data_IF_820055094716
#
_entry.id   IF_820055094716
#
_cell.length_a   1.000
_cell.length_b   1.000
_cell.length_c   1.000
_cell.angle_alpha   90.00
_cell.angle_beta   90.00
_cell.angle_gamma   90.00
#
_symmetry.space_group_name_H-M   'P 1'
#
loop_
_entity.id
_entity.type
_entity.pdbx_description
1 polymer ?
#
# COMPACT_ATOMS: atom_id res chain seq x y z
N UNK A 1 -20.20 21.81 -10.05
CA UNK A 1 -19.54 22.91 -9.06
C UNK A 1 -17.83 22.52 -8.86
N UNK A 2 -16.42 22.43 -8.98
CA UNK A 2 -15.85 22.21 -8.85
C UNK A 2 -15.55 22.76 -6.76
N UNK A 3 -15.57 21.69 -6.59
CA UNK A 3 -15.43 21.60 -4.66
C UNK A 3 -13.78 22.35 -4.68
N UNK A 4 -14.46 23.62 -3.89
CA UNK A 4 -12.42 24.52 -3.00
C UNK A 4 -12.46 23.43 -2.40
N UNK A 5 -10.86 22.72 -2.74
CA UNK A 5 -9.92 21.82 -2.01
C UNK A 5 -9.65 22.98 -1.08
N UNK A 6 -9.95 22.37 0.27
CA UNK A 6 -9.54 23.52 1.50
C UNK A 6 -7.77 23.23 1.85
N UNK A 7 -7.84 24.13 1.89
CA UNK A 7 -5.60 24.41 2.36
C UNK A 7 -5.36 23.23 3.15
N UNK A 8 -6.16 22.77 4.15
CA UNK A 8 -5.69 21.33 4.40
C UNK A 8 -5.98 20.07 4.07
N UNK A 9 -6.74 20.02 2.94
CA UNK A 9 -7.08 18.70 2.39
C UNK A 9 -5.98 19.18 1.29
N UNK A 10 -5.38 20.24 0.60
CA UNK A 10 -3.94 20.58 -0.52
C UNK A 10 -3.18 19.91 0.41
N UNK A 11 -3.06 20.12 1.54
CA UNK A 11 -1.32 20.35 2.64
C UNK A 11 -1.42 18.66 2.41
N UNK A 12 -2.52 17.80 3.05
CA UNK A 12 -2.48 16.32 3.26
C UNK A 12 -2.31 15.42 1.75
N UNK A 13 -2.83 15.84 0.63
CA UNK A 13 -2.73 15.30 -0.60
C UNK A 13 -0.98 15.35 -1.54
N UNK A 14 -0.43 16.63 -0.99
CA UNK A 14 0.52 17.29 -0.96
C UNK A 14 1.65 16.48 -0.37
N UNK A 15 1.73 15.54 1.04
CA UNK A 15 2.32 15.57 1.82
C UNK A 15 2.63 14.05 1.26
N UNK A 16 1.22 13.30 0.91
CA UNK A 16 0.99 12.22 0.65
C UNK A 16 1.40 11.26 -0.79
N UNK A 17 1.32 12.63 -2.06
CA UNK A 17 2.54 12.30 -3.03
C UNK A 17 3.66 11.90 -2.75
N UNK A 18 4.06 13.18 -1.48
CA UNK A 18 5.59 13.44 -1.16
C UNK A 18 5.91 12.26 -0.46
N UNK A 19 5.62 11.27 0.63
CA UNK A 19 6.01 10.31 1.31
C UNK A 19 5.41 9.05 0.39
N UNK A 20 4.59 9.16 -0.58
CA UNK A 20 4.78 7.90 -1.61
C UNK A 20 6.28 8.01 -2.62
N UNK A 21 6.71 9.07 -3.18
CA UNK A 21 7.59 9.46 -3.88
C UNK A 21 8.68 8.93 -2.97
N UNK A 22 8.55 9.65 -1.81
CA UNK A 22 9.95 9.20 -1.09
C UNK A 22 10.38 7.73 -0.44
N UNK A 23 9.54 7.10 -0.68
CA UNK A 23 9.26 5.54 -0.63
C UNK A 23 10.04 4.85 -1.66
N UNK A 24 10.55 5.32 -2.92
CA UNK A 24 11.01 5.27 -3.83
C UNK A 24 12.86 5.40 -3.67
N UNK A 25 12.88 6.02 -2.69
CA UNK A 25 14.49 6.21 -2.82
C UNK A 25 15.26 5.24 -2.50
N UNK A 26 14.71 4.08 -1.86
CA UNK A 26 15.58 2.95 -2.07
C UNK A 26 15.15 1.51 -2.33
N UNK A 27 16.14 0.87 -3.30
CA UNK A 27 15.49 -0.12 -4.44
C UNK A 27 14.46 -0.30 -5.08
N UNK A 28 13.97 0.98 -5.54
CA UNK A 28 12.80 1.20 -6.54
C UNK A 28 13.46 0.94 -7.85
N UNK A 29 12.87 0.64 -8.76
CA UNK A 29 14.07 0.95 -10.03
C UNK A 29 13.59 2.04 -11.26
N UNK A 30 12.48 2.86 -10.65
CA UNK A 30 12.03 3.86 -10.82
C UNK A 30 12.03 5.35 -10.18
N UNK A 31 12.93 5.90 -9.77
CA UNK A 31 13.52 7.30 -9.12
C UNK A 31 13.06 8.81 -8.94
N UNK A 32 12.85 9.37 -10.40
CA UNK A 32 13.06 10.71 -10.80
C UNK A 32 11.89 11.11 -10.56
N UNK A 33 11.51 12.32 -9.67
CA UNK A 33 10.15 13.11 -9.56
C UNK A 33 9.53 12.93 -11.08
N UNK A 34 9.68 13.49 -12.14
CA UNK A 34 9.08 13.19 -13.14
C UNK A 34 8.49 11.65 -13.82
N UNK A 35 9.20 10.79 -13.68
CA UNK A 35 8.53 9.38 -13.32
C UNK A 35 7.59 8.94 -12.51
N UNK A 36 8.06 9.72 -11.18
CA UNK A 36 7.20 8.71 -9.90
C UNK A 36 5.67 9.14 -10.03
N UNK A 37 5.71 10.70 -9.85
CA UNK A 37 4.18 11.70 -9.64
C UNK A 37 3.56 10.99 -10.60
N UNK A 38 3.64 11.21 -11.84
CA UNK A 38 2.34 10.26 -12.58
C UNK A 38 1.91 8.81 -12.27
N UNK A 39 2.87 8.15 -12.14
CA UNK A 39 2.33 6.96 -11.31
C UNK A 39 1.64 6.95 -9.80
N UNK A 40 1.79 7.61 -9.05
CA UNK A 40 1.19 7.65 -7.91
C UNK A 40 -0.28 8.65 -8.44
N UNK A 41 0.07 9.40 -9.36
CA UNK A 41 -1.61 9.85 -9.73
C UNK A 41 -2.45 9.23 -10.76
N UNK A 42 -1.96 8.11 -11.06
CA UNK A 42 -2.59 6.89 -11.86
C UNK A 42 -4.05 6.54 -11.37
N UNK A 43 -3.74 6.00 -10.57
CA UNK A 43 -5.44 5.55 -9.50
C UNK A 43 -6.45 6.64 -9.02
N UNK A 44 -7.57 6.15 -10.02
CA UNK A 44 -8.52 6.70 -10.20
C UNK A 44 -8.87 6.88 -8.42
N UNK A 45 -8.43 8.09 -7.20
CA UNK A 45 -8.61 7.82 -6.13
C UNK A 45 -10.03 8.41 -5.68
N UNK A 46 -11.12 9.54 -6.28
CA UNK A 46 -11.77 9.59 -6.40
C UNK A 46 -13.22 8.92 -6.04
N UNK A 47 -12.85 7.11 -6.47
CA UNK A 47 -13.58 5.94 -6.16
C UNK A 47 -13.38 5.80 -4.97
N UNK A 48 -12.39 6.28 -4.05
CA UNK A 48 -12.05 5.83 -2.78
C UNK A 48 -12.69 6.76 -2.02
N UNK A 49 -13.04 8.15 -2.17
CA UNK A 49 -13.21 9.52 -1.74
C UNK A 49 -14.25 9.90 -1.44
N UNK A 50 -15.31 9.34 -2.21
CA UNK A 50 -16.51 9.96 -2.45
C UNK A 50 -17.24 8.47 -2.84
N UNK A 51 -18.88 8.52 -2.22
CA UNK A 51 -20.01 7.58 -2.11
C UNK A 51 -20.20 7.11 -0.69
N UNK A 52 -21.01 5.80 -0.73
CA UNK A 52 -21.93 5.48 -0.06
C UNK A 52 -20.28 4.30 1.44
N UNK A 53 -20.78 3.73 2.05
CA UNK A 53 -19.71 2.59 2.43
C UNK A 53 -19.11 1.72 1.31
N UNK A 54 -17.96 2.03 1.57
CA UNK A 54 -17.22 0.40 0.60
C UNK A 54 -16.92 -0.53 0.82
N UNK A 55 -17.07 -1.98 0.32
CA UNK A 55 -16.97 -2.79 0.76
C UNK A 55 -15.53 -3.48 0.18
N UNK A 56 -15.16 -4.27 0.95
CA UNK A 56 -13.33 -4.96 1.15
C UNK A 56 -13.25 -5.56 -0.74
N UNK A 57 -14.43 -5.81 -1.42
CA UNK A 57 -14.46 -6.38 -2.41
C UNK A 57 -14.18 -5.13 -3.54
N UNK A 58 -14.66 -4.40 -3.32
CA UNK A 58 -14.45 -3.44 -3.95
C UNK A 58 -13.23 -2.42 -3.71
N UNK A 59 -12.73 -2.37 -2.59
CA UNK A 59 -11.18 -2.14 -2.10
C UNK A 59 -10.48 -2.93 -3.57
N UNK A 60 -10.75 -3.83 -3.22
CA UNK A 60 -9.54 -5.16 -3.69
C UNK A 60 -9.50 -5.02 -5.23
N UNK A 61 -11.01 -5.13 -5.79
CA UNK A 61 -11.01 -4.75 -6.97
C UNK A 61 -9.90 -3.61 -7.45
N UNK A 62 -11.34 -2.12 -6.74
CA UNK A 62 -10.18 -0.97 -7.18
C UNK A 62 -8.33 -1.15 -7.33
N UNK A 63 -7.66 -1.77 -6.19
CA UNK A 63 -6.41 -1.82 -5.59
C UNK A 63 -5.89 -2.55 -7.25
N UNK A 64 -6.47 -3.78 -7.37
CA UNK A 64 -5.98 -4.33 -8.44
C UNK A 64 -5.91 -3.91 -9.39
N UNK A 65 -7.08 -2.91 -9.88
CA UNK A 65 -7.23 -2.33 -11.08
C UNK A 65 -5.75 -0.98 -11.06
N UNK A 66 -5.92 -0.53 -10.04
CA UNK A 66 -4.96 0.63 -9.91
C UNK A 66 -3.65 0.31 -10.12
N UNK A 67 -3.03 -1.07 -9.38
CA UNK A 67 -2.00 -1.57 -9.23
C UNK A 67 -1.62 -1.84 -10.83
N UNK A 68 -2.42 -2.45 -11.61
CA UNK A 68 -2.11 -2.96 -12.96
C UNK A 68 -1.98 -1.94 -13.84
N UNK A 69 -2.74 -0.71 -13.62
CA UNK A 69 -2.76 0.31 -14.31
C UNK A 69 -1.26 1.22 -14.25
N UNK A 70 -0.72 1.32 -13.14
CA UNK A 70 0.57 1.68 -12.85
C UNK A 70 1.75 0.74 -13.70
N UNK A 71 1.69 -0.18 -14.02
CA UNK A 71 2.23 -1.17 -14.39
C UNK A 71 2.03 -1.07 -15.52
N UNK A 72 0.93 -0.62 -16.11
CA UNK A 72 0.64 -0.58 -17.69
C UNK A 72 1.37 1.26 -18.30
N UNK A 73 1.50 1.72 -17.11
CA UNK A 73 2.00 3.37 -17.41
C UNK A 73 3.54 3.24 -17.46
N UNK A 74 4.15 2.25 -16.72
CA UNK A 74 5.69 1.75 -16.65
C UNK A 74 5.88 0.44 -16.23
N UNK A 75 6.01 -0.23 -17.26
CA UNK A 75 6.48 -1.95 -16.94
C UNK A 75 7.92 -2.02 -16.57
N UNK A 76 8.40 -1.56 -16.54
CA UNK A 76 9.54 -1.96 -15.21
C UNK A 76 9.08 -1.82 -13.89
N UNK A 77 8.27 -1.23 -13.55
CA UNK A 77 7.82 -1.32 -11.93
C UNK A 77 7.16 -2.55 -11.77
N UNK A 78 7.99 -3.95 -11.05
CA UNK A 78 7.30 -4.55 -10.26
C UNK A 78 5.66 -4.26 -10.01
N UNK A 79 4.93 -5.04 -9.59
CA UNK A 79 3.56 -5.33 -8.62
C UNK A 79 3.83 -4.84 -7.50
N UNK A 80 4.92 -5.77 -6.54
CA UNK A 80 5.19 -4.96 -5.33
C UNK A 80 5.55 -3.60 -4.96
N UNK A 81 6.61 -3.30 -6.16
CA UNK A 81 6.43 -1.40 -6.30
C UNK A 81 5.50 -0.55 -6.11
N UNK A 82 4.45 -1.50 -7.41
CA UNK A 82 3.59 0.10 -7.86
C UNK A 82 2.26 0.06 -6.92
N UNK A 83 2.23 -1.27 -5.94
CA UNK A 83 1.11 -1.45 -4.58
C UNK A 83 1.18 -0.96 -4.23
N UNK A 84 3.13 -0.56 -3.80
CA UNK A 84 3.51 -0.13 -2.16
C UNK A 84 3.19 1.67 -2.95
N UNK A 85 3.52 2.00 -3.79
CA UNK A 85 3.18 3.51 -4.08
C UNK A 85 1.63 3.90 -3.59
N UNK A 86 0.50 2.80 -4.04
CA UNK A 86 -0.64 3.02 -4.18
C UNK A 86 -0.81 2.99 -1.90
N UNK A 87 -0.27 1.67 -1.23
CA UNK A 87 -0.32 1.78 -0.03
C UNK A 87 0.27 3.09 0.92
N UNK A 88 1.44 3.67 0.65
CA UNK A 88 2.03 4.42 1.30
C UNK A 88 1.17 6.01 1.12
N UNK A 89 0.62 5.83 -0.01
CA UNK A 89 -0.36 6.97 -0.46
C UNK A 89 -1.69 7.28 -0.02
N UNK A 90 -1.94 5.73 0.44
CA UNK A 90 -3.47 5.94 1.47
C UNK A 90 -2.85 5.45 2.80
N UNK A 91 -1.89 5.29 3.12
CA UNK A 91 -1.56 5.51 4.57
C UNK A 91 -1.65 7.13 5.20
N UNK A 92 -1.11 7.91 4.44
CA UNK A 92 -1.21 8.89 4.35
C UNK A 92 -2.45 9.86 4.13
N UNK A 93 -3.18 9.32 3.19
CA UNK A 93 -4.49 10.26 2.98
C UNK A 93 -5.24 9.22 3.58
N UNK A 94 -5.44 8.25 4.07
CA UNK A 94 -7.00 7.67 4.45
C UNK A 94 -6.76 7.23 6.44
N UNK A 95 -5.52 6.64 6.38
CA UNK A 95 -5.08 6.07 8.18
C UNK A 95 -4.78 7.29 8.80
N UNK A 96 -3.98 8.24 8.99
CA UNK A 96 -3.57 9.04 9.49
C UNK A 96 -4.60 10.57 9.41
N UNK A 97 -5.52 11.01 8.74
CA UNK A 97 -6.20 12.03 8.61
C UNK A 97 -7.80 11.40 8.17
N UNK A 98 -7.70 10.31 8.36
CA UNK A 98 -9.35 9.73 8.21
C UNK A 98 -10.04 10.30 6.35
N UNK A 99 -9.40 10.45 5.88
CA UNK A 99 -10.42 10.80 4.69
C UNK A 99 -10.94 9.69 3.83
N UNK A 100 -12.21 10.20 3.17
CA UNK A 100 -12.82 8.66 2.42
C UNK A 100 -14.00 8.40 2.52
N UNK A 101 -14.40 7.30 1.84
CA UNK A 101 -15.87 6.73 2.13
C UNK A 101 -15.65 6.07 3.50
N UNK A 102 -17.04 5.42 4.18
CA UNK A 102 -17.36 5.04 5.06
C UNK A 102 -15.98 3.68 5.12
N UNK A 103 -15.63 3.55 6.32
CA UNK A 103 -15.06 2.11 6.98
C UNK A 103 -13.95 1.84 5.80
N UNK A 104 -13.23 2.62 5.07
CA UNK A 104 -12.24 2.50 3.93
C UNK A 104 -10.93 2.49 4.28
N UNK A 105 -10.53 3.06 5.83
CA UNK A 105 -9.50 2.66 6.52
C UNK A 105 -9.28 1.35 6.80
N UNK A 106 -10.89 0.52 7.04
CA UNK A 106 -10.55 -1.33 7.63
C UNK A 106 -9.74 -1.78 6.34
N UNK A 107 -9.47 -1.59 5.51
CA UNK A 107 -9.32 -2.29 4.23
C UNK A 107 -7.75 -1.81 3.05
N UNK A 108 -7.35 -1.08 3.83
CA UNK A 108 -6.15 -0.44 3.21
C UNK A 108 -4.95 -1.63 3.66
N UNK A 109 -3.96 -1.59 2.68
CA UNK A 109 -2.79 -2.60 3.04
C UNK A 109 -1.61 -2.26 3.20
N UNK A 110 -1.23 -3.02 4.10
CA UNK A 110 0.21 -2.35 4.61
C UNK A 110 1.10 -1.83 3.25
N UNK A 111 2.60 -1.22 3.83
CA UNK A 111 3.39 -1.00 2.49
C UNK A 111 4.28 -2.36 2.73
N UNK A 112 4.11 -3.13 2.00
CA UNK A 112 5.25 -4.19 1.60
C UNK A 112 6.76 -4.26 1.80
N UNK A 113 7.22 -4.34 2.33
CA UNK A 113 9.25 -3.92 2.29
C UNK A 113 9.76 -4.33 3.18
N UNK A 114 11.01 -4.76 3.20
CA UNK A 114 11.68 -5.69 3.85
C UNK A 114 12.07 -5.42 5.76
N UNK A 115 11.94 -3.73 5.85
CA UNK A 115 11.71 -3.96 7.39
C UNK A 115 10.44 -4.84 7.87
N UNK A 116 9.43 -4.36 7.30
CA UNK A 116 8.45 -4.92 7.55
C UNK A 116 8.58 -6.68 7.45
N UNK A 117 8.92 -7.01 6.56
CA UNK A 117 9.34 -8.47 6.33
C UNK A 117 10.42 -8.65 7.10
N UNK A 118 11.04 -8.43 7.65
CA UNK A 118 12.14 -8.96 8.84
C UNK A 118 11.64 -8.97 10.17
N UNK A 119 10.62 -8.08 10.54
CA UNK A 119 9.59 -7.84 11.41
C UNK A 119 8.43 -8.89 11.67
N UNK A 120 7.68 -9.37 10.22
CA UNK A 120 7.29 -10.73 10.63
C UNK A 120 7.84 -11.86 10.83
N UNK A 121 8.85 -11.99 9.55
CA UNK A 121 9.97 -13.15 9.92
C UNK A 121 10.49 -13.57 11.38
N UNK A 122 10.85 -12.58 12.41
CA UNK A 122 11.30 -12.74 13.42
C UNK A 122 10.35 -12.64 14.40
N UNK A 123 8.86 -12.65 13.92
CA UNK A 123 7.61 -11.92 15.34
C UNK A 123 7.51 -13.66 15.17
N UNK A 124 7.17 -14.34 13.65
CA UNK A 124 6.35 -15.22 13.43
C UNK A 124 6.92 -16.67 13.39
N UNK A 125 8.20 -16.62 12.91
CA UNK A 125 9.05 -17.85 12.07
C UNK A 125 8.39 -19.05 12.62
N UNK A 126 7.44 -19.29 13.91
CA UNK A 126 7.17 -20.36 14.24
C UNK A 126 5.51 -20.86 13.85
N UNK A 127 5.09 -19.74 12.97
CA UNK A 127 4.04 -20.25 12.52
C UNK A 127 3.62 -20.14 10.71
N UNK A 128 3.71 -21.56 10.50
CA UNK A 128 3.91 -22.10 9.47
C UNK A 128 2.92 -20.80 7.92
N UNK A 129 1.58 -21.30 8.14
CA UNK A 129 0.82 -20.14 7.77
C UNK A 129 0.70 -18.57 7.37
N UNK A 130 1.23 -18.00 8.23
CA UNK A 130 2.11 -16.53 8.38
C UNK A 130 3.00 -16.52 7.26
N UNK A 131 4.17 -17.37 7.67
CA UNK A 131 5.30 -17.11 6.87
C UNK A 131 5.25 -17.74 5.35
N UNK A 132 4.97 -18.93 4.93
CA UNK A 132 4.76 -19.28 3.85
C UNK A 132 3.57 -18.47 2.93
N UNK A 133 2.95 -17.76 3.39
CA UNK A 133 2.05 -16.43 2.84
C UNK A 133 2.76 -15.47 2.41
N UNK A 134 3.10 -14.56 3.74
CA UNK A 134 4.41 -13.28 3.85
C UNK A 134 5.20 -13.67 2.80
N UNK A 135 6.23 -14.61 2.95
CA UNK A 135 7.41 -14.85 2.35
C UNK A 135 7.37 -15.68 1.25
N UNK A 136 6.55 -16.13 0.46
CA UNK A 136 6.06 -16.43 -0.92
C UNK A 136 7.44 -16.04 -1.85
N UNK A 137 7.86 -14.86 -1.74
CA UNK A 137 8.92 -14.17 -1.91
C UNK A 137 9.73 -13.31 -0.98
N UNK A 138 11.13 -13.53 -1.67
CA UNK A 138 12.01 -12.86 -0.39
C UNK A 138 12.49 -11.09 -0.42
N UNK A 139 11.84 -10.80 -1.52
CA UNK A 139 11.94 -9.18 -2.21
C UNK A 139 11.32 -8.33 -2.79
N UNK A 140 10.63 -6.98 -2.39
CA UNK A 140 9.44 -6.53 -3.04
C UNK A 140 9.78 -6.65 -4.71
N UNK A 141 11.05 -6.57 -5.59
CA UNK A 141 10.85 -6.45 -6.68
C UNK A 141 10.55 -7.81 -7.48
N UNK A 142 10.26 -9.13 -6.75
CA UNK A 142 10.28 -10.22 -6.90
C UNK A 142 8.63 -10.60 -6.77
N UNK A 143 7.52 -9.55 -6.37
CA UNK A 143 6.19 -9.30 -6.64
C UNK A 143 5.95 -9.04 -7.75
N UNK A 144 5.90 -9.75 -8.56
CA UNK A 144 5.82 -9.56 -10.33
C UNK A 144 4.47 -10.03 -10.79
N UNK A 145 3.45 -10.68 -9.91
CA UNK A 145 2.00 -10.58 -10.40
C UNK A 145 1.11 -10.20 -9.02
N UNK A 146 -0.29 -9.95 -9.36
CA UNK A 146 -1.18 -9.43 -8.34
C UNK A 146 -1.65 -10.77 -7.62
N UNK A 147 -1.57 -11.53 -7.82
CA UNK A 147 -1.61 -13.10 -6.88
C UNK A 147 -0.69 -12.98 -6.11
N UNK A 148 0.70 -12.98 -6.59
CA UNK A 148 2.02 -12.91 -5.46
C UNK A 148 1.84 -12.00 -4.08
N UNK A 149 1.62 -10.64 -4.71
CA UNK A 149 0.86 -9.56 -3.95
C UNK A 149 -0.27 -10.16 -2.55
N UNK A 150 -1.40 -10.35 -3.31
CA UNK A 150 -2.57 -10.79 -2.62
C UNK A 150 -2.35 -11.66 -1.85
N UNK A 151 -1.55 -12.74 -1.78
CA UNK A 151 -1.17 -13.70 -1.24
C UNK A 151 -0.50 -13.15 0.15
N UNK A 152 0.82 -12.32 0.06
CA UNK A 152 1.24 -11.77 1.05
C UNK A 152 0.15 -10.97 1.63
N UNK A 153 -0.65 -10.40 1.35
CA UNK A 153 -2.09 -9.53 2.14
C UNK A 153 -3.02 -10.80 2.94
N UNK A 154 -3.01 -11.65 2.27
CA UNK A 154 -3.94 -12.98 3.07
C UNK A 154 -2.59 -12.99 4.61
N UNK A 155 -1.40 -13.64 4.19
CA UNK A 155 -1.00 -13.53 5.11
C UNK A 155 -0.99 -12.31 6.10
N UNK A 156 -0.52 -11.23 5.76
CA UNK A 156 -1.34 -9.92 7.00
C UNK A 156 -2.44 -9.94 7.42
N UNK A 157 -3.75 -10.73 6.75
CA UNK A 157 -4.72 -10.44 7.42
C UNK A 157 -4.57 -11.38 8.92
N UNK A 158 -3.92 -12.57 8.26
CA UNK A 158 -3.77 -13.22 9.24
C UNK A 158 -3.21 -12.73 10.69
N UNK A 159 -2.15 -12.28 10.33
CA UNK A 159 -1.42 -10.93 11.58
C UNK A 159 -2.17 -10.57 12.01
N UNK A 160 -3.07 -9.32 11.08
CA UNK A 160 -4.05 -8.52 11.94
C UNK A 160 -5.00 -9.19 12.94
N UNK A 161 -5.54 -9.97 12.50
CA UNK A 161 -6.73 -10.93 13.24
C UNK A 161 -6.18 -11.24 14.59
N UNK A 162 -4.71 -11.77 14.56
CA UNK A 162 -4.06 -12.90 16.07
C UNK A 162 -4.25 -11.26 16.52
N UNK A 163 -3.56 -10.31 16.43
CA UNK A 163 -3.57 -9.26 17.16
C UNK A 163 -4.56 -8.19 17.44
N UNK A 164 -5.73 -8.13 16.72
CA UNK A 164 -6.60 -7.47 16.90
C UNK A 164 -6.73 -6.31 16.21
N UNK A 165 -5.78 -6.06 15.22
CA UNK A 165 -5.61 -4.67 14.80
C UNK A 165 -6.00 -4.37 13.21
N UNK A 166 -6.23 -3.55 12.78
CA UNK A 166 -6.42 -3.15 11.10
C UNK A 166 -5.24 -3.39 10.04
N UNK A 167 -5.53 -4.04 8.82
CA UNK A 167 -4.68 -4.62 8.21
C UNK A 167 -3.72 -3.71 7.86
N UNK A 168 -3.62 -2.13 7.90
CA UNK A 168 -2.61 -1.18 7.50
C UNK A 168 -1.74 -1.27 9.19
N UNK A 169 -2.19 -1.66 10.20
CA UNK A 169 -1.78 -1.80 11.18
C UNK A 169 -0.46 -2.75 11.61
N UNK A 170 -0.21 -3.54 10.96
CA UNK A 170 0.79 -4.63 10.76
C UNK A 170 1.87 -4.30 10.87
N UNK A 171 1.88 -2.69 10.00
CA UNK A 171 3.75 -2.00 9.93
C UNK A 171 4.15 -1.67 11.09
N UNK A 172 3.10 -2.07 11.99
CA UNK A 172 3.94 -1.96 13.22
C UNK A 172 4.92 -2.89 13.94
N UNK A 173 5.49 -4.02 13.39
CA UNK A 173 6.19 -4.91 13.38
C UNK A 173 6.89 -4.28 12.33
N UNK A 174 7.24 -3.26 11.79
CA UNK A 174 8.23 -2.85 10.94
C UNK A 174 9.42 -2.32 11.53
N UNK A 175 10.91 -3.08 11.22
CA UNK A 175 11.84 -3.17 12.38
C UNK A 175 12.66 -2.12 11.72
N UNK A 176 12.35 -0.73 10.62
CA UNK A 176 13.05 0.42 9.98
C UNK A 176 14.41 0.00 9.28
N UNK A 177 15.21 0.43 8.65
CA UNK A 177 16.27 -0.09 7.86
C UNK A 177 17.36 -0.16 8.98
N UNK A 178 17.70 -1.13 9.46
CA UNK A 178 19.10 -1.44 10.02
C UNK A 178 20.42 -0.38 9.56
N UNK A 179 20.43 0.67 9.98
CA UNK A 179 21.49 1.70 9.67
C UNK A 179 23.01 1.25 10.03
#
# INVERSE_FOLDING_TARGET
>A
MKKNTSVREKIIRDFAEWTAFSATRSGCPVKSRNAVYPLIRTPKYDFLFEGDEISASEFNTWHQESTLAIRAANPVLPVGWAAKLINIYLKTMVYLPGAGRPRLIQYIHPPIDNGLWEGIRSRYVGNPDIITRTHIVNRIKDIDTYDKYITIIHGCQLIAKERGCLLIEVEELWQGTMI
#
